data_IF_495216034378
#
_entry.id   IF_495216034378
#
_cell.length_a   1.000
_cell.length_b   1.000
_cell.length_c   1.000
_cell.angle_alpha   90.00
_cell.angle_beta   90.00
_cell.angle_gamma   90.00
#
_symmetry.space_group_name_H-M   'P 1'
#
loop_
_entity.id
_entity.type
_entity.pdbx_description
1 polymer ?
#
# COMPACT_ATOMS: atom_id res chain seq x y z
N UNK A 1 -22.63 8.91 -42.69
CA UNK A 1 -21.22 7.64 -43.00
C UNK A 1 -20.54 7.94 -41.93
N UNK A 2 -19.36 8.83 -42.01
CA UNK A 2 -18.61 8.88 -40.99
C UNK A 2 -19.06 8.85 -39.58
N UNK A 3 -20.11 9.14 -39.06
CA UNK A 3 -20.49 9.30 -37.66
C UNK A 3 -20.93 7.96 -36.88
N UNK A 4 -21.38 7.31 -37.87
CA UNK A 4 -21.83 5.53 -37.77
C UNK A 4 -20.68 4.52 -38.00
N UNK A 5 -19.43 5.16 -38.75
CA UNK A 5 -18.24 4.43 -38.36
C UNK A 5 -17.31 4.84 -37.14
N UNK A 6 -17.41 6.02 -36.94
CA UNK A 6 -16.81 6.66 -35.17
C UNK A 6 -17.39 5.77 -34.09
N UNK A 7 -19.07 5.70 -34.12
CA UNK A 7 -19.36 5.39 -33.36
C UNK A 7 -19.29 3.65 -33.06
N UNK A 8 -18.17 3.43 -34.14
CA UNK A 8 -18.30 1.77 -34.34
C UNK A 8 -16.66 1.59 -33.39
N UNK A 9 -16.07 2.28 -34.39
CA UNK A 9 -14.61 2.50 -33.95
C UNK A 9 -14.81 2.40 -32.33
N UNK A 10 -15.53 3.56 -31.75
CA UNK A 10 -15.55 3.47 -30.44
C UNK A 10 -16.32 2.78 -29.28
N UNK A 11 -17.29 1.39 -29.62
CA UNK A 11 -17.93 0.57 -28.85
C UNK A 11 -16.66 -0.37 -29.32
N UNK A 12 -16.38 -0.76 -30.62
CA UNK A 12 -15.04 -1.82 -30.54
C UNK A 12 -13.89 -1.74 -29.63
N UNK A 13 -13.49 -0.12 -29.73
CA UNK A 13 -12.27 0.05 -28.09
C UNK A 13 -12.91 -0.26 -27.45
N UNK A 14 -13.51 -0.11 -26.78
CA UNK A 14 -14.23 -0.19 -25.41
C UNK A 14 -14.76 -1.27 -25.07
N UNK A 15 -15.23 -2.19 -25.88
CA UNK A 15 -15.40 -3.51 -26.06
C UNK A 15 -14.04 -4.40 -25.51
N UNK A 16 -12.89 -4.01 -26.86
CA UNK A 16 -11.77 -4.70 -26.55
C UNK A 16 -11.04 -4.21 -24.91
N UNK A 17 -11.20 -2.93 -24.69
CA UNK A 17 -10.82 -2.68 -23.47
C UNK A 17 -11.42 -3.67 -22.01
N UNK A 18 -13.18 -3.14 -22.41
CA UNK A 18 -14.11 -4.38 -20.76
C UNK A 18 -13.19 -6.11 -21.20
N UNK A 19 -13.41 -6.32 -22.42
CA UNK A 19 -12.21 -7.70 -22.74
C UNK A 19 -11.15 -7.85 -22.17
N UNK A 20 -10.28 -6.81 -22.21
CA UNK A 20 -8.96 -6.43 -21.18
C UNK A 20 -8.88 -6.51 -20.17
N UNK A 21 -8.64 -7.98 -19.70
CA UNK A 21 -9.04 -7.94 -17.72
C UNK A 21 -7.36 -7.50 -17.32
N UNK A 22 -6.50 -7.02 -18.11
CA UNK A 22 -5.58 -6.82 -17.66
C UNK A 22 -5.52 -5.39 -17.37
N UNK A 23 -6.13 -4.57 -17.79
CA UNK A 23 -6.50 -2.84 -16.96
C UNK A 23 -7.17 -3.18 -16.06
N UNK A 24 -8.14 -4.66 -15.50
CA UNK A 24 -8.79 -4.38 -14.23
C UNK A 24 -7.99 -5.04 -13.29
N UNK A 25 -6.89 -6.15 -13.77
CA UNK A 25 -5.81 -6.62 -12.71
C UNK A 25 -4.67 -5.35 -12.12
N UNK A 26 -4.33 -4.55 -13.28
CA UNK A 26 -3.36 -3.44 -12.29
C UNK A 26 -4.20 -2.47 -11.47
N UNK A 27 -5.42 -2.59 -11.71
CA UNK A 27 -5.98 -1.46 -10.89
C UNK A 27 -6.61 -2.23 -9.46
N UNK A 28 -6.09 -3.37 -9.80
CA UNK A 28 -6.40 -4.40 -8.61
C UNK A 28 -5.07 -4.32 -7.69
N UNK A 29 -4.18 -4.91 -8.26
CA UNK A 29 -2.75 -4.55 -7.62
C UNK A 29 -2.75 -2.91 -7.23
N UNK A 30 -2.72 -2.44 -7.77
CA UNK A 30 -2.76 -0.38 -7.23
C UNK A 30 -3.39 -0.60 -5.96
N UNK A 31 -4.79 -0.47 -6.31
CA UNK A 31 -5.54 -0.64 -4.56
C UNK A 31 -4.96 -1.88 -3.77
N UNK A 32 -4.13 -2.78 -3.97
CA UNK A 32 -4.29 -3.36 -2.87
C UNK A 32 -2.57 -3.39 -2.28
N UNK A 33 -1.57 -2.47 -3.41
CA UNK A 33 -0.87 -1.89 -3.10
C UNK A 33 -0.92 -0.63 -2.07
N UNK A 34 -1.80 0.41 -2.12
CA UNK A 34 -1.75 1.38 -2.25
C UNK A 34 -2.66 1.12 -0.11
N UNK A 35 -3.12 -0.02 0.00
CA UNK A 35 -3.82 -0.03 1.28
C UNK A 35 -3.19 -1.47 1.91
N UNK A 36 -2.13 -1.94 1.70
CA UNK A 36 -0.82 -2.70 2.22
C UNK A 36 -0.22 -0.95 3.01
N UNK A 37 0.55 0.01 1.71
CA UNK A 37 1.11 0.99 2.24
C UNK A 37 0.63 1.22 3.47
N UNK A 38 -0.89 1.55 3.85
CA UNK A 38 -1.69 2.15 4.52
C UNK A 38 -1.32 1.84 6.05
N UNK A 39 -1.21 0.24 6.38
CA UNK A 39 -1.29 -0.61 6.74
C UNK A 39 0.09 -0.59 7.46
N UNK A 40 1.58 -0.69 6.58
CA UNK A 40 2.64 -0.54 6.90
C UNK A 40 3.21 1.12 7.62
N UNK A 41 2.68 2.26 7.12
CA UNK A 41 2.51 3.74 7.64
C UNK A 41 2.16 3.36 9.26
N UNK A 42 1.19 2.67 9.74
CA UNK A 42 0.80 2.77 10.92
C UNK A 42 1.40 1.63 11.84
N UNK A 43 1.92 0.73 10.95
CA UNK A 43 2.84 -0.20 12.00
C UNK A 43 4.08 0.70 11.95
N UNK A 44 4.35 1.04 11.30
CA UNK A 44 5.56 1.14 11.36
C UNK A 44 5.92 3.10 11.42
N UNK A 45 5.09 3.84 12.03
CA UNK A 45 5.32 4.79 12.34
C UNK A 45 6.37 5.44 13.43
N UNK A 46 7.25 6.28 13.25
CA UNK A 46 8.52 6.41 13.58
C UNK A 46 8.20 7.30 15.17
N UNK A 47 7.28 7.34 15.63
CA UNK A 47 7.28 8.05 16.76
C UNK A 47 5.80 7.02 17.87
N UNK A 48 4.83 6.67 17.26
CA UNK A 48 3.52 5.69 17.71
C UNK A 48 3.81 4.40 17.34
N UNK A 49 4.35 4.25 16.10
CA UNK A 49 4.21 2.50 15.73
C UNK A 49 4.01 1.53 16.78
N UNK A 50 3.39 0.58 16.40
CA UNK A 50 3.68 -0.52 17.59
C UNK A 50 5.11 -1.17 17.77
N UNK A 51 5.84 -1.07 16.70
CA UNK A 51 7.34 -1.55 16.13
C UNK A 51 8.06 -0.98 16.94
N UNK A 52 8.08 0.71 16.86
CA UNK A 52 8.55 1.86 17.31
C UNK A 52 8.43 1.28 18.59
N UNK A 53 7.47 1.53 19.68
CA UNK A 53 7.34 1.12 21.21
C UNK A 53 7.67 0.15 21.40
N UNK A 54 7.46 -0.94 21.14
CA UNK A 54 8.22 -2.32 21.02
C UNK A 54 9.85 -2.36 21.39
N UNK A 55 10.47 -1.56 20.46
CA UNK A 55 11.95 -1.79 20.28
C UNK A 55 12.71 -0.65 21.61
N UNK A 56 11.67 0.52 21.18
CA UNK A 56 11.84 2.23 22.51
C UNK A 56 11.85 1.05 23.73
N UNK A 57 10.76 0.78 24.36
CA UNK A 57 10.44 0.13 25.28
C UNK A 57 11.71 -1.52 25.83
N UNK A 58 11.94 -2.29 24.88
CA UNK A 58 13.58 -3.22 25.09
C UNK A 58 14.74 -2.02 25.34
N UNK A 59 14.92 -1.52 24.64
CA UNK A 59 15.98 -1.02 24.70
C UNK A 59 16.48 -0.08 25.63
N UNK A 60 15.26 0.80 26.51
CA UNK A 60 14.96 1.47 27.91
C UNK A 60 15.05 0.65 28.73
N UNK A 61 14.36 -0.93 28.62
CA UNK A 61 14.71 -1.60 29.87
C UNK A 61 16.03 -2.22 29.67
N UNK A 62 16.67 -2.06 29.08
CA UNK A 62 18.36 -2.60 28.81
C UNK A 62 19.04 -1.59 29.31
N UNK A 63 18.86 -0.51 29.11
CA UNK A 63 19.98 0.67 29.57
C UNK A 63 19.51 1.13 31.21
N UNK A 64 18.16 0.58 31.38
CA UNK A 64 17.84 0.62 33.18
C UNK A 64 18.74 -0.62 33.34
N UNK A 65 18.63 -1.83 33.17
CA UNK A 65 19.34 -2.64 34.12
C UNK A 65 20.98 -2.76 33.94
N UNK A 66 21.39 -2.05 32.67
CA UNK A 66 23.09 -2.10 32.84
C UNK A 66 23.42 -0.64 33.62
N UNK A 67 22.50 0.09 34.00
CA UNK A 67 22.95 1.46 34.50
C UNK A 67 22.63 1.23 35.75
N UNK A 68 21.58 0.26 36.06
CA UNK A 68 22.16 -0.73 37.92
C UNK A 68 23.21 -1.36 37.75
N UNK A 69 23.56 -2.06 37.15
CA UNK A 69 25.04 -2.92 37.22
C UNK A 69 25.70 -2.23 37.78
N UNK A 70 26.44 -0.91 36.69
CA UNK A 70 27.14 0.00 37.06
C UNK A 70 27.49 1.02 37.94
N UNK A 71 26.12 1.64 38.57
CA UNK A 71 26.33 2.16 39.57
C UNK A 71 26.47 1.57 41.03
#
# INVERSE_FOLDING_TARGET
>A
MYLSAVRAQVRNFAGKFIKNERGVTAIEYAIVAAGVSAVLLVIFDKANGPVYKMLYGVFTSLQAKLSSIIS
#
